data_IF_217835823609
#
_entry.id   IF_217835823609
#
_cell.length_a   1.000
_cell.length_b   1.000
_cell.length_c   1.000
_cell.angle_alpha   90.00
_cell.angle_beta   90.00
_cell.angle_gamma   90.00
#
_symmetry.space_group_name_H-M   'P 1'
#
loop_
_entity.id
_entity.type
_entity.pdbx_description
1 polymer ?
#
# COMPACT_ATOMS: atom_id res chain seq x y z
N UNK A 1 3.25 -49.22 23.05
CA UNK A 1 3.47 -47.00 23.35
C UNK A 1 4.27 -46.70 22.09
N UNK A 2 4.08 -45.92 21.49
CA UNK A 2 5.23 -45.74 20.21
C UNK A 2 5.01 -43.66 20.48
N UNK A 3 6.44 -43.96 20.84
CA UNK A 3 7.38 -42.72 20.82
C UNK A 3 6.91 -41.71 19.22
N UNK A 4 6.26 -40.33 19.64
CA UNK A 4 6.33 -39.48 18.64
C UNK A 4 7.70 -38.47 18.82
N UNK A 5 8.22 -38.88 18.21
CA UNK A 5 9.64 -38.06 18.22
C UNK A 5 8.93 -36.56 17.18
N UNK A 6 9.15 -35.00 18.30
CA UNK A 6 8.64 -33.87 18.01
C UNK A 6 10.04 -34.08 16.72
N UNK A 7 9.53 -33.63 15.84
CA UNK A 7 10.37 -33.00 14.50
C UNK A 7 10.46 -31.76 14.86
N UNK A 8 11.24 -31.32 15.40
CA UNK A 8 12.01 -29.56 15.59
C UNK A 8 12.57 -29.44 14.10
N UNK A 9 11.70 -28.18 13.40
CA UNK A 9 12.47 -27.78 12.73
C UNK A 9 13.46 -27.52 12.59
N UNK A 10 14.53 -28.37 11.91
CA UNK A 10 16.11 -28.17 12.37
C UNK A 10 16.62 -26.60 11.53
N UNK A 11 16.91 -25.93 12.63
CA UNK A 11 17.82 -24.57 12.72
C UNK A 11 18.85 -25.32 13.23
N UNK A 12 19.30 -26.00 12.69
CA UNK A 12 20.96 -26.70 13.58
C UNK A 12 21.95 -26.89 12.78
N UNK A 13 21.95 -25.73 11.58
CA UNK A 13 23.13 -25.74 10.66
C UNK A 13 23.76 -24.73 12.00
N UNK A 14 25.02 -25.50 12.06
CA UNK A 14 26.05 -24.47 12.95
C UNK A 14 26.62 -23.18 11.32
N UNK A 15 26.35 -23.37 10.15
CA UNK A 15 26.64 -22.48 9.26
C UNK A 15 26.14 -21.55 9.33
N UNK A 16 26.27 -20.15 9.06
CA UNK A 16 25.37 -18.76 9.08
C UNK A 16 24.90 -19.02 7.56
N UNK A 17 23.48 -19.23 7.50
CA UNK A 17 23.13 -19.05 5.75
C UNK A 17 23.69 -17.68 5.32
N UNK A 18 24.15 -17.94 3.90
CA UNK A 18 24.71 -16.79 3.16
C UNK A 18 23.80 -15.95 3.25
N UNK A 19 22.46 -15.36 2.59
CA UNK A 19 21.59 -14.55 2.46
C UNK A 19 20.10 -14.37 2.87
N UNK A 20 19.86 -13.96 4.00
CA UNK A 20 18.62 -13.63 4.21
C UNK A 20 17.98 -12.29 3.99
N UNK A 21 16.40 -12.48 3.63
CA UNK A 21 15.66 -11.36 2.90
C UNK A 21 14.27 -11.11 4.26
N UNK A 22 14.04 -10.10 4.79
CA UNK A 22 13.00 -9.68 5.56
C UNK A 22 12.40 -9.05 4.86
N UNK A 23 11.15 -8.98 4.77
CA UNK A 23 9.87 -8.60 4.15
C UNK A 23 9.21 -8.93 3.61
N UNK A 24 7.49 -8.69 4.15
CA UNK A 24 6.35 -9.38 4.00
C UNK A 24 5.37 -8.02 3.30
N UNK A 25 5.96 -7.86 1.68
CA UNK A 25 4.48 -6.95 1.33
C UNK A 25 3.14 -7.70 1.16
N UNK A 26 2.30 -7.09 0.24
CA UNK A 26 0.88 -7.40 0.06
C UNK A 26 0.35 -9.02 -0.03
N UNK A 27 2.01 -9.31 -1.12
CA UNK A 27 1.73 -10.91 -1.63
C UNK A 27 2.38 -11.78 -0.27
N UNK A 28 3.34 -11.58 0.12
CA UNK A 28 3.53 -11.96 1.38
C UNK A 28 2.28 -12.24 2.68
N UNK A 29 1.84 -11.08 2.94
CA UNK A 29 0.52 -11.01 3.71
C UNK A 29 -0.60 -11.99 3.14
N UNK A 30 -0.73 -11.59 1.95
CA UNK A 30 -1.91 -12.73 0.94
C UNK A 30 -1.52 -14.49 1.18
N UNK A 31 -0.19 -14.82 0.71
CA UNK A 31 0.40 -15.81 1.06
C UNK A 31 0.65 -16.30 2.67
N UNK A 32 0.88 -15.95 3.54
CA UNK A 32 0.68 -16.20 4.86
C UNK A 32 -0.66 -16.33 5.40
N UNK A 33 -1.81 -15.70 4.86
CA UNK A 33 -3.19 -15.64 5.44
C UNK A 33 -3.73 -17.16 4.04
N UNK A 34 -3.47 -17.52 3.24
CA UNK A 34 -3.87 -18.99 2.69
C UNK A 34 -3.18 -20.35 3.41
N UNK A 35 -1.65 -19.77 3.31
CA UNK A 35 -0.75 -21.01 4.13
C UNK A 35 -1.55 -21.26 5.56
N UNK A 36 -2.20 -19.92 6.18
CA UNK A 36 -3.11 -20.40 7.43
C UNK A 36 -3.51 -21.08 7.70
N UNK A 37 -3.99 -22.06 6.44
CA UNK A 37 -5.30 -22.99 6.28
C UNK A 37 -6.32 -22.07 5.75
N UNK A 38 -6.60 -20.53 5.66
CA UNK A 38 -7.73 -19.81 5.30
C UNK A 38 -7.78 -20.37 3.61
N UNK A 39 -8.79 -21.14 2.92
CA UNK A 39 -8.66 -21.59 1.31
C UNK A 39 -10.05 -21.05 1.04
N UNK A 40 -9.69 -20.37 -0.46
CA UNK A 40 -11.01 -19.66 -0.85
C UNK A 40 -11.61 -20.56 -1.72
N UNK A 41 -13.44 -20.80 -2.04
CA UNK A 41 -14.48 -21.33 -2.30
C UNK A 41 -14.88 -20.33 -3.05
N UNK A 42 -15.56 -20.85 -3.93
CA UNK A 42 -16.82 -19.89 -4.96
C UNK A 42 -17.43 -20.20 -4.03
N UNK A 43 -18.37 -18.88 -3.56
CA UNK A 43 -19.49 -18.48 -2.68
C UNK A 43 -20.75 -19.12 -3.40
N UNK A 44 -21.67 -20.31 -3.01
CA UNK A 44 -22.52 -21.67 -3.46
C UNK A 44 -23.35 -20.68 -4.32
N UNK A 45 -23.68 -19.20 -3.92
CA UNK A 45 -24.92 -18.31 -4.78
C UNK A 45 -24.40 -17.40 -5.53
N UNK A 46 -23.25 -17.11 -5.54
CA UNK A 46 -22.30 -16.23 -6.28
C UNK A 46 -22.49 -16.24 -8.11
N UNK A 47 -22.57 -15.41 -8.40
CA UNK A 47 -22.19 -14.99 -9.94
C UNK A 47 -21.71 -14.45 -9.93
N UNK A 48 -20.54 -14.97 -11.17
CA UNK A 48 -19.40 -14.09 -11.66
C UNK A 48 -19.52 -13.49 -12.94
N UNK A 49 -19.45 -12.03 -13.29
CA UNK A 49 -20.27 -11.62 -14.09
C UNK A 49 -19.67 -11.90 -15.96
N UNK A 50 -18.29 -12.75 -15.49
CA UNK A 50 -17.62 -13.04 -16.90
C UNK A 50 -18.31 -14.27 -17.18
N UNK A 51 -18.81 -14.36 -18.27
CA UNK A 51 -19.58 -15.91 -18.13
C UNK A 51 -19.00 -16.96 -18.27
N UNK A 52 -17.77 -16.73 -19.78
CA UNK A 52 -16.89 -18.05 -19.44
C UNK A 52 -16.34 -18.05 -18.40
N UNK A 53 -15.78 -17.47 -17.30
CA UNK A 53 -15.24 -17.93 -16.01
C UNK A 53 -16.52 -18.44 -15.52
N UNK A 54 -17.67 -17.61 -15.43
CA UNK A 54 -18.83 -18.37 -14.41
C UNK A 54 -19.30 -19.82 -14.97
N UNK A 55 -18.84 -20.46 -15.86
CA UNK A 55 -18.95 -21.83 -16.51
C UNK A 55 -18.05 -22.47 -15.88
N UNK A 56 -16.74 -21.66 -16.22
CA UNK A 56 -15.17 -22.86 -15.48
C UNK A 56 -15.66 -22.79 -14.16
N UNK A 57 -15.99 -21.99 -13.27
CA UNK A 57 -16.17 -22.09 -11.82
C UNK A 57 -17.28 -23.21 -11.67
N UNK A 58 -18.32 -23.29 -12.43
CA UNK A 58 -19.41 -24.10 -12.57
C UNK A 58 -18.97 -25.49 -12.35
N UNK A 59 -17.88 -25.98 -12.96
CA UNK A 59 -17.76 -27.16 -13.62
C UNK A 59 -17.63 -28.85 -12.08
N UNK A 60 -16.77 -27.04 -11.04
CA UNK A 60 -16.10 -28.15 -10.07
C UNK A 60 -16.55 -26.78 -8.92
N UNK A 61 -18.27 -27.58 -8.90
CA UNK A 61 -19.14 -26.41 -7.32
C UNK A 61 -18.26 -27.23 -6.26
N UNK A 62 -17.91 -26.29 -4.96
CA UNK A 62 -17.54 -27.13 -3.58
C UNK A 62 -15.98 -27.00 -3.41
N UNK A 63 -15.18 -27.11 -4.96
CA UNK A 63 -13.60 -27.73 -4.88
C UNK A 63 -13.22 -26.22 -4.37
N UNK A 64 -12.17 -26.14 -3.70
CA UNK A 64 -11.52 -24.87 -3.64
C UNK A 64 -10.60 -24.74 -4.43
N UNK A 65 -10.51 -23.03 -4.91
CA UNK A 65 -9.84 -22.80 -6.05
C UNK A 65 -8.57 -23.23 -5.99
N UNK A 66 -7.86 -23.12 -4.69
CA UNK A 66 -6.29 -23.95 -4.99
C UNK A 66 -6.17 -25.07 -5.13
N UNK A 67 -7.24 -25.75 -5.17
CA UNK A 67 -7.36 -27.38 -5.80
C UNK A 67 -7.59 -27.39 -7.33
N UNK A 68 -8.05 -26.43 -7.92
CA UNK A 68 -8.88 -26.10 -9.30
C UNK A 68 -7.16 -26.22 -10.16
N UNK A 69 -7.60 -26.46 -11.52
CA UNK A 69 -6.57 -25.84 -12.61
C UNK A 69 -6.75 -24.37 -12.71
N UNK A 70 -5.79 -23.66 -12.32
CA UNK A 70 -5.42 -22.70 -12.20
C UNK A 70 -5.10 -22.14 -13.58
N UNK A 71 -4.65 -23.12 -14.83
CA UNK A 71 -4.14 -22.00 -15.42
C UNK A 71 -5.65 -22.61 -16.71
N UNK A 72 -6.35 -23.50 -16.43
CA UNK A 72 -7.91 -23.57 -17.22
C UNK A 72 -8.72 -22.42 -16.69
N UNK A 73 -8.79 -21.96 -15.64
CA UNK A 73 -9.98 -20.91 -14.51
C UNK A 73 -8.99 -19.51 -15.69
N UNK A 74 -7.42 -19.40 -15.34
CA UNK A 74 -7.22 -18.32 -16.15
C UNK A 74 -7.01 -17.93 -17.79
N UNK A 75 -7.61 -18.73 -18.32
CA UNK A 75 -7.40 -18.61 -19.70
C UNK A 75 -8.31 -17.50 -20.25
N UNK A 76 -7.75 -16.69 -20.88
CA UNK A 76 -9.34 -15.46 -21.83
C UNK A 76 -9.17 -14.24 -20.94
N UNK A 77 -8.74 -14.44 -19.76
CA UNK A 77 -8.61 -13.29 -18.55
C UNK A 77 -7.73 -12.24 -19.26
N UNK A 78 -8.88 -11.12 -19.86
CA UNK A 78 -7.77 -9.44 -20.40
C UNK A 78 -7.75 -8.51 -18.73
N UNK A 79 -6.51 -7.64 -18.96
CA UNK A 79 -6.63 -7.15 -17.70
C UNK A 79 -5.18 -6.10 -17.60
N UNK A 80 -4.80 -5.67 -16.76
CA UNK A 80 -3.77 -4.38 -16.89
C UNK A 80 -2.50 -5.26 -16.17
N UNK A 81 -2.93 -6.55 -15.35
CA UNK A 81 -1.42 -7.60 -15.01
C UNK A 81 -0.87 -8.49 -16.21
N UNK A 82 -0.01 -8.84 -15.89
CA UNK A 82 0.21 -10.13 -17.05
C UNK A 82 0.80 -11.41 -17.14
N UNK A 83 -0.03 -11.46 -15.50
CA UNK A 83 -0.13 -12.98 -14.80
C UNK A 83 -1.14 -13.29 -15.28
N UNK A 84 -1.37 -14.35 -15.34
CA UNK A 84 -2.51 -15.32 -15.49
C UNK A 84 -3.35 -15.69 -14.19
N UNK A 85 -2.86 -15.97 -13.30
CA UNK A 85 -2.96 -16.50 -12.06
C UNK A 85 -3.43 -15.18 -11.32
N UNK A 86 -2.48 -14.10 -11.34
CA UNK A 86 -2.79 -12.57 -10.57
C UNK A 86 -4.09 -11.92 -11.36
N UNK A 87 -4.31 -12.10 -12.33
CA UNK A 87 -5.91 -11.59 -13.12
C UNK A 87 -7.24 -12.77 -13.02
N UNK A 88 -6.71 -14.06 -13.10
CA UNK A 88 -7.82 -14.76 -11.86
C UNK A 88 -8.12 -14.59 -10.85
N UNK A 89 -7.45 -14.02 -10.00
CA UNK A 89 -7.40 -14.27 -8.27
C UNK A 89 -8.38 -13.04 -8.10
N UNK A 90 -7.34 -11.82 -8.88
CA UNK A 90 -8.36 -9.89 -8.80
C UNK A 90 -9.72 -10.01 -9.42
N UNK A 91 -9.87 -11.06 -10.37
CA UNK A 91 -11.41 -11.28 -11.33
C UNK A 91 -12.35 -11.78 -10.13
N UNK A 92 -12.26 -12.52 -9.04
CA UNK A 92 -12.62 -13.84 -8.33
C UNK A 92 -12.80 -12.73 -7.19
N UNK A 93 -11.91 -11.88 -6.62
CA UNK A 93 -11.44 -10.83 -5.04
C UNK A 93 -12.63 -9.94 -5.50
N UNK A 94 -12.45 -9.36 -6.80
CA UNK A 94 -13.18 -8.23 -7.15
C UNK A 94 -13.45 -8.05 -8.36
N UNK A 95 -14.85 -8.88 -8.69
CA UNK A 95 -15.12 -9.05 -10.13
C UNK A 95 -15.48 -7.38 -10.84
N UNK A 96 -14.62 -7.14 -12.23
CA UNK A 96 -15.19 -6.12 -12.50
C UNK A 96 -14.35 -4.11 -12.37
N UNK A 97 -13.44 -4.89 -11.08
CA UNK A 97 -13.16 -3.63 -10.69
C UNK A 97 -12.48 -2.44 -11.91
N UNK A 98 -11.50 -3.66 -12.82
CA UNK A 98 -10.91 -2.18 -13.98
C UNK A 98 -12.07 -1.54 -14.49
N UNK A 99 -13.46 -2.52 -14.67
CA UNK A 99 -14.41 -1.72 -15.57
C UNK A 99 -15.50 -0.89 -15.05
N UNK A 100 -15.23 -0.86 -13.60
CA UNK A 100 -16.10 0.24 -12.74
C UNK A 100 -17.59 -0.27 -11.92
N UNK A 101 -17.29 -2.21 -12.12
CA UNK A 101 -18.11 -2.68 -11.72
C UNK A 101 -18.13 -2.48 -9.76
N UNK A 102 -18.80 -2.67 -9.07
CA UNK A 102 -19.43 -2.76 -7.31
C UNK A 102 -19.89 -4.06 -6.81
N UNK A 103 -19.32 -5.12 -8.20
CA UNK A 103 -19.78 -6.32 -7.69
C UNK A 103 -18.81 -7.35 -6.34
N UNK A 104 -19.55 -7.66 -5.42
CA UNK A 104 -18.90 -7.86 -3.95
C UNK A 104 -17.90 -9.59 -4.64
N UNK A 105 -17.32 -9.69 -3.84
CA UNK A 105 -16.15 -10.87 -4.06
C UNK A 105 -16.86 -11.97 -4.14
N UNK A 106 -16.54 -12.97 -5.45
CA UNK A 106 -16.89 -14.71 -5.19
C UNK A 106 -16.61 -15.07 -4.88
N UNK A 107 -15.78 -15.05 -3.87
CA UNK A 107 -15.08 -15.95 -2.76
C UNK A 107 -15.34 -16.15 -1.96
N UNK A 108 -15.92 -17.15 -1.02
CA UNK A 108 -15.77 -17.68 0.48
C UNK A 108 -14.78 -18.27 0.98
N UNK A 109 -13.74 -17.63 2.33
CA UNK A 109 -13.13 -18.11 2.89
C UNK A 109 -13.10 -19.36 3.77
N UNK A 110 -12.53 -20.39 3.97
CA UNK A 110 -12.69 -21.25 4.81
C UNK A 110 -11.47 -21.76 5.66
N UNK A 111 -11.49 -21.86 7.05
CA UNK A 111 -10.36 -21.87 7.74
C UNK A 111 -10.17 -23.69 7.60
N UNK A 112 -9.51 -24.67 7.16
CA UNK A 112 -9.12 -25.68 6.87
C UNK A 112 -7.69 -25.91 7.58
N UNK A 113 -7.56 -26.44 8.96
CA UNK A 113 -6.44 -26.53 9.99
C UNK A 113 -5.56 -27.71 9.11
N UNK A 114 -6.57 -28.61 9.02
CA UNK A 114 -5.43 -30.03 8.08
C UNK A 114 -4.65 -29.35 6.84
N UNK A 115 -4.91 -28.23 6.02
CA UNK A 115 -3.98 -27.32 5.22
C UNK A 115 -3.02 -26.32 5.68
N UNK A 116 -3.45 -25.58 6.73
CA UNK A 116 -2.90 -25.34 7.34
C UNK A 116 -1.12 -25.56 8.03
N UNK A 117 -0.83 -24.88 6.86
CA UNK A 117 1.36 -25.09 6.98
C UNK A 117 1.42 -24.14 8.29
N UNK A 118 2.08 -24.89 9.59
CA UNK A 118 2.32 -24.01 10.44
C UNK A 118 3.26 -23.01 10.41
N UNK A 119 2.72 -21.78 10.69
CA UNK A 119 3.68 -20.92 10.62
C UNK A 119 3.79 -20.96 12.01
N UNK A 120 5.47 -20.87 12.31
CA UNK A 120 5.62 -20.26 13.83
C UNK A 120 5.82 -19.01 14.27
N UNK A 121 5.03 -18.66 15.32
CA UNK A 121 5.17 -17.34 16.04
C UNK A 121 6.12 -17.58 16.84
N UNK A 122 7.19 -18.84 17.06
CA UNK A 122 7.75 -18.95 18.20
C UNK A 122 9.02 -17.85 17.51
N UNK A 123 9.79 -17.11 18.61
CA UNK A 123 10.74 -16.44 18.50
C UNK A 123 11.93 -17.02 17.59
N UNK A 124 12.25 -17.20 16.65
CA UNK A 124 13.51 -17.92 16.23
C UNK A 124 14.21 -17.01 15.76
N UNK A 125 15.88 -17.53 15.75
CA UNK A 125 17.13 -17.01 15.65
C UNK A 125 17.85 -17.74 14.07
N UNK A 126 18.20 -16.42 13.27
CA UNK A 126 18.76 -16.83 11.85
C UNK A 126 19.77 -16.54 12.05
N UNK A 127 21.17 -16.89 11.41
CA UNK A 127 22.55 -16.49 11.32
C UNK A 127 22.63 -16.22 9.99
N UNK A 128 22.60 -15.51 9.56
CA UNK A 128 23.38 -14.98 8.05
C UNK A 128 24.23 -14.39 7.52
N UNK A 129 25.65 -14.41 6.72
CA UNK A 129 26.44 -13.28 6.37
C UNK A 129 26.11 -12.40 5.68
N UNK A 130 24.73 -12.18 5.15
CA UNK A 130 23.79 -11.08 4.16
C UNK A 130 22.64 -10.97 5.05
N UNK A 131 22.22 -9.85 4.82
CA UNK A 131 20.21 -9.30 5.46
C UNK A 131 20.31 -8.63 4.20
N UNK A 132 18.93 -8.78 3.83
CA UNK A 132 18.55 -7.64 1.92
C UNK A 132 16.49 -7.25 3.18
N UNK A 133 16.98 -6.32 3.18
CA UNK A 133 15.75 -5.39 3.70
C UNK A 133 14.87 -5.17 2.88
N UNK A 134 13.95 -5.42 2.86
CA UNK A 134 12.75 -5.50 1.56
C UNK A 134 11.36 -5.32 2.57
N UNK A 135 11.45 -4.39 3.34
CA UNK A 135 9.77 -4.29 4.24
C UNK A 135 8.97 -3.29 3.10
N UNK A 136 9.30 -2.28 2.66
CA UNK A 136 8.32 -1.52 1.91
C UNK A 136 8.19 -0.12 3.43
N UNK A 137 7.59 0.78 3.14
CA UNK A 137 7.18 1.68 3.72
C UNK A 137 6.04 2.02 4.36
N UNK A 138 4.97 1.07 4.21
CA UNK A 138 3.47 1.15 4.09
C UNK A 138 3.08 0.79 6.23
N UNK A 139 4.43 0.73 6.13
CA UNK A 139 3.75 0.43 7.94
C UNK A 139 3.08 1.01 8.48
N UNK A 140 3.34 1.92 8.56
CA UNK A 140 2.76 3.27 10.03
C UNK A 140 2.54 4.19 9.01
N UNK A 141 0.82 4.58 8.82
CA UNK A 141 0.67 6.34 7.67
C UNK A 141 1.40 7.11 9.11
N UNK A 142 1.84 8.55 8.32
CA UNK A 142 2.48 9.47 9.03
C UNK A 142 1.33 10.81 10.04
N UNK A 143 1.77 10.54 10.76
CA UNK A 143 0.63 11.58 11.37
C UNK A 143 1.05 12.88 11.55
N UNK A 144 -0.24 13.69 11.47
CA UNK A 144 -0.61 15.50 11.97
C UNK A 144 0.10 16.03 13.05
N UNK A 145 -0.29 15.09 14.31
CA UNK A 145 0.48 15.64 15.70
C UNK A 145 -0.54 16.90 16.24
N UNK A 146 -1.89 16.67 15.44
CA UNK A 146 -2.66 17.77 15.42
C UNK A 146 -3.95 17.15 16.94
N UNK A 147 -4.67 18.53 17.62
CA UNK A 147 -5.79 18.13 18.48
C UNK A 147 -6.74 17.15 17.34
N UNK A 148 -7.41 16.39 17.95
CA UNK A 148 -8.58 15.48 17.49
C UNK A 148 -8.39 14.56 16.30
N UNK A 149 -6.86 14.42 15.82
CA UNK A 149 -6.67 13.62 15.16
C UNK A 149 -6.96 11.86 15.25
N UNK A 150 -7.07 11.68 16.73
CA UNK A 150 -7.72 10.70 17.11
C UNK A 150 -9.22 10.34 17.19
N UNK A 151 -10.04 11.39 16.44
CA UNK A 151 -11.65 11.33 16.17
C UNK A 151 -11.84 10.11 15.29
N UNK A 152 -13.37 9.35 15.51
CA UNK A 152 -13.08 8.29 14.66
C UNK A 152 -13.64 8.67 13.18
N UNK A 153 -13.57 9.40 12.92
CA UNK A 153 -13.95 9.84 11.21
C UNK A 153 -12.59 10.24 10.83
N UNK A 154 -11.42 10.94 11.02
CA UNK A 154 -10.33 10.17 10.59
C UNK A 154 -9.52 9.32 10.78
N UNK A 155 -9.22 9.11 9.50
CA UNK A 155 -8.58 8.09 8.78
C UNK A 155 -7.12 8.02 7.95
N UNK A 156 -6.31 7.54 7.94
CA UNK A 156 -5.21 7.88 7.27
C UNK A 156 -5.04 6.37 6.01
N UNK A 157 -6.41 6.04 5.53
CA UNK A 157 -6.43 5.15 4.46
C UNK A 157 -7.48 5.44 3.51
N UNK A 158 -7.59 5.25 2.31
CA UNK A 158 -8.25 5.53 1.66
C UNK A 158 -9.61 4.25 1.54
N UNK A 159 -9.28 3.36 2.09
CA UNK A 159 -10.05 1.40 2.41
C UNK A 159 -11.46 2.64 3.26
N UNK A 160 -11.20 3.30 4.16
CA UNK A 160 -12.30 4.21 4.81
C UNK A 160 -12.50 4.66 4.13
N UNK A 161 -13.12 5.25 3.38
CA UNK A 161 -13.97 6.47 2.34
C UNK A 161 -14.54 5.21 1.32
N UNK A 162 -14.02 3.99 0.88
CA UNK A 162 -14.61 2.79 0.10
C UNK A 162 -15.45 2.23 0.73
N UNK A 163 -15.22 1.64 2.19
CA UNK A 163 -16.13 1.32 3.33
C UNK A 163 -17.54 2.15 3.84
N UNK A 164 -17.09 3.70 4.01
CA UNK A 164 -18.01 5.08 3.97
C UNK A 164 -19.13 4.48 3.14
N UNK A 165 -18.78 5.01 1.94
CA UNK A 165 -19.50 5.19 0.70
C UNK A 165 -20.64 4.01 0.34
N UNK A 166 -19.89 2.35 0.59
CA UNK A 166 -20.73 1.90 0.33
C UNK A 166 -21.48 1.26 1.68
N UNK A 167 -20.88 1.94 2.79
CA UNK A 167 -21.99 1.61 3.78
C UNK A 167 -23.24 2.85 4.13
N UNK A 168 -23.58 3.68 3.07
CA UNK A 168 -24.08 4.82 2.86
C UNK A 168 -23.98 5.87 3.51
N UNK A 169 -22.82 5.84 4.63
CA UNK A 169 -22.81 6.53 5.77
C UNK A 169 -22.00 8.24 5.28
N UNK A 170 -21.52 7.88 3.68
CA UNK A 170 -21.01 9.56 3.21
C UNK A 170 -21.46 8.92 1.98
N UNK A 171 -22.71 9.97 1.36
CA UNK A 171 -23.31 9.84 0.12
C UNK A 171 -23.05 11.79 -0.33
N UNK A 172 -23.99 11.91 -1.81
CA UNK A 172 -23.56 13.65 -2.57
C UNK A 172 -24.22 14.33 -1.60
N UNK A 173 -25.24 14.00 -0.87
CA UNK A 173 -26.24 15.10 -0.25
C UNK A 173 -25.09 15.35 1.13
N UNK A 174 -24.13 14.40 1.60
CA UNK A 174 -23.53 14.75 3.02
C UNK A 174 -22.48 16.01 3.05
N UNK A 175 -22.20 15.88 4.23
CA UNK A 175 -21.10 17.25 4.29
C UNK A 175 -19.71 16.43 3.06
N UNK A 176 -19.04 18.03 2.79
CA UNK A 176 -17.88 17.19 2.50
C UNK A 176 -16.73 16.23 2.87
N UNK A 177 -16.60 15.15 2.17
CA UNK A 177 -15.03 15.09 2.83
C UNK A 177 -13.50 15.51 2.89
N UNK A 178 -12.94 15.69 3.73
CA UNK A 178 -11.54 16.05 3.54
C UNK A 178 -10.79 15.82 2.81
N UNK A 179 -9.76 15.73 2.00
CA UNK A 179 -8.57 14.64 2.01
C UNK A 179 -7.48 15.93 2.14
N UNK A 180 -6.64 15.12 2.96
CA UNK A 180 -5.22 15.97 3.35
C UNK A 180 -3.90 15.50 2.56
N UNK A 181 -3.32 16.22 2.12
CA UNK A 181 -1.98 15.31 1.09
C UNK A 181 -1.80 16.18 0.01
N UNK A 182 -0.59 16.14 -0.78
CA UNK A 182 -0.20 16.08 -2.06
C UNK A 182 0.29 15.46 -3.21
N UNK A 183 0.32 14.13 -2.53
CA UNK A 183 1.14 12.93 -3.09
C UNK A 183 -0.09 12.11 -3.78
N UNK A 184 0.30 10.80 -4.61
CA UNK A 184 -0.88 10.22 -5.33
C UNK A 184 -1.95 9.21 -4.63
N UNK A 185 -1.87 9.13 -3.39
CA UNK A 185 -2.57 8.35 -2.31
C UNK A 185 -3.70 9.47 -2.02
N UNK A 186 -3.32 10.82 -2.36
CA UNK A 186 -4.09 11.91 -2.00
C UNK A 186 -5.20 11.94 -3.24
N UNK A 187 -4.40 11.88 -4.57
CA UNK A 187 -4.93 12.27 -5.60
C UNK A 187 -6.04 11.20 -5.99
N UNK A 188 -5.61 10.22 -5.66
CA UNK A 188 -6.85 8.60 -5.83
C UNK A 188 -7.54 8.63 -5.25
N UNK A 189 -7.54 9.53 -3.56
CA UNK A 189 -8.64 9.39 -2.78
C UNK A 189 -10.01 10.68 -3.66
N UNK A 190 -8.84 11.86 -4.10
CA UNK A 190 -9.63 12.95 -4.74
C UNK A 190 -10.88 12.15 -5.90
N UNK A 191 -9.97 11.70 -6.60
CA UNK A 191 -10.53 10.65 -7.84
C UNK A 191 -11.41 9.88 -7.66
N UNK A 192 -11.51 9.38 -6.39
CA UNK A 192 -12.81 8.32 -6.10
C UNK A 192 -13.62 8.87 -5.48
N UNK A 193 -13.32 9.97 -4.69
CA UNK A 193 -14.71 10.81 -3.81
C UNK A 193 -15.41 11.08 -5.23
N UNK A 194 -14.56 11.66 -6.92
CA UNK A 194 -15.64 12.79 -7.46
C UNK A 194 -16.27 11.51 -8.14
N UNK A 195 -15.76 10.47 -8.90
CA UNK A 195 -16.24 9.52 -9.54
C UNK A 195 -17.84 9.32 -8.42
N UNK A 196 -18.24 9.28 -7.71
CA UNK A 196 -19.37 9.14 -6.96
C UNK A 196 -20.02 10.47 -6.21
N UNK A 197 -19.98 11.58 -7.02
CA UNK A 197 -20.12 12.91 -6.62
C UNK A 197 -20.06 13.40 -5.11
N UNK A 198 -19.05 12.91 -4.25
CA UNK A 198 -18.94 13.54 -3.15
C UNK A 198 -18.37 14.62 -3.14
N UNK A 199 -18.21 15.62 -2.38
CA UNK A 199 -18.10 16.56 -2.65
C UNK A 199 -16.81 16.37 -1.47
N UNK A 200 -15.76 17.34 -1.96
CA UNK A 200 -14.06 17.12 -1.90
C UNK A 200 -13.89 18.44 -1.39
N UNK A 201 -13.09 18.58 0.44
CA UNK A 201 -11.95 19.85 0.66
C UNK A 201 -10.92 18.90 0.49
N UNK A 202 -10.16 19.29 -0.50
CA UNK A 202 -8.65 18.93 -0.68
C UNK A 202 -7.35 20.00 -0.23
N UNK A 203 -6.64 19.50 0.94
CA UNK A 203 -5.41 20.69 2.16
C UNK A 203 -4.40 19.86 1.67
N UNK A 204 -3.85 21.09 1.60
CA UNK A 204 -1.78 20.26 1.80
C UNK A 204 -1.38 21.55 1.70
N UNK A 205 -0.06 21.50 2.48
CA UNK A 205 0.34 22.55 2.84
C UNK A 205 1.63 23.32 1.63
N UNK A 206 1.78 22.92 0.80
CA UNK A 206 2.46 23.13 -0.10
C UNK A 206 1.77 23.84 -1.71
N UNK A 207 2.64 24.82 -1.94
CA UNK A 207 2.02 25.52 -3.31
C UNK A 207 1.85 24.75 -4.53
N UNK A 208 0.64 25.38 -5.30
CA UNK A 208 0.17 23.98 -6.59
C UNK A 208 1.51 24.46 -7.15
N UNK A 209 2.26 25.37 -7.61
CA UNK A 209 2.86 25.60 -8.15
C UNK A 209 4.87 24.96 -7.73
N UNK A 210 5.06 24.15 -7.09
CA UNK A 210 5.87 23.32 -6.21
C UNK A 210 6.07 22.49 -7.39
N UNK A 211 7.54 22.59 -7.43
CA UNK A 211 8.47 22.05 -8.40
C UNK A 211 8.30 20.60 -8.48
N UNK A 212 8.44 20.52 -6.41
CA UNK A 212 8.67 18.78 -5.99
C UNK A 212 7.00 18.12 -5.44
N UNK A 213 6.01 18.47 -6.30
CA UNK A 213 5.02 17.85 -6.01
C UNK A 213 4.93 16.38 -7.56
N UNK A 214 4.82 15.57 -6.65
CA UNK A 214 4.44 13.97 -7.70
C UNK A 214 4.00 14.14 -9.47
N UNK A 215 3.21 15.09 -9.27
CA UNK A 215 2.08 15.59 -10.49
C UNK A 215 3.15 15.86 -11.59
N UNK A 216 4.40 16.96 -11.09
CA UNK A 216 5.16 17.07 -12.20
C UNK A 216 5.87 16.01 -12.69
N UNK A 217 6.47 15.10 -11.98
CA UNK A 217 7.15 14.30 -12.78
C UNK A 217 7.06 12.82 -13.05
N UNK A 218 5.01 12.85 -13.43
CA UNK A 218 4.43 12.10 -14.51
C UNK A 218 4.17 12.44 -15.42
N UNK A 219 4.35 11.59 -16.63
CA UNK A 219 4.05 12.29 -17.95
C UNK A 219 2.58 12.01 -18.11
N UNK A 220 2.58 13.11 -18.75
CA UNK A 220 0.73 13.78 -19.00
C UNK A 220 0.19 12.54 -19.84
N UNK A 221 0.86 11.74 -20.31
CA UNK A 221 -0.13 10.95 -21.78
C UNK A 221 -0.21 9.70 -20.98
N UNK A 222 0.31 9.34 -19.73
CA UNK A 222 0.60 7.98 -18.76
C UNK A 222 -0.42 7.97 -17.64
N UNK A 223 -0.82 9.39 -17.78
CA UNK A 223 -1.73 9.62 -16.14
C UNK A 223 -1.99 11.43 -16.23
N UNK A 224 -3.25 10.81 -17.48
CA UNK A 224 -3.93 12.38 -17.52
C UNK A 224 -4.69 12.33 -16.32
N UNK A 225 -5.33 11.61 -15.47
CA UNK A 225 -5.94 11.77 -14.27
C UNK A 225 -5.77 12.22 -13.46
N UNK A 226 -4.23 11.88 -12.88
CA UNK A 226 -3.39 12.73 -12.06
C UNK A 226 -3.07 14.13 -11.94
N UNK A 227 -2.98 14.58 -14.04
CA UNK A 227 -2.99 15.83 -14.18
C UNK A 227 -4.21 16.56 -13.80
N UNK A 228 -5.56 16.07 -14.02
CA UNK A 228 -6.83 16.46 -13.94
C UNK A 228 -6.62 16.96 -12.69
N UNK A 229 -6.34 15.85 -11.65
CA UNK A 229 -6.36 16.49 -10.61
C UNK A 229 -5.12 17.62 -10.04
N UNK A 230 -4.35 17.94 -10.18
CA UNK A 230 -3.30 19.08 -10.37
C UNK A 230 -4.07 20.36 -10.99
N UNK A 231 -4.70 20.17 -12.13
CA UNK A 231 -5.26 21.15 -12.25
C UNK A 231 -6.66 21.86 -11.33
N UNK A 232 -7.14 20.88 -11.33
CA UNK A 232 -8.83 21.16 -10.28
C UNK A 232 -7.48 22.16 -8.75
N UNK A 233 -6.55 21.34 -7.96
CA UNK A 233 -5.61 22.50 -6.97
C UNK A 233 -5.37 23.48 -7.86
N UNK A 234 -5.31 23.69 -8.95
CA UNK A 234 -4.81 24.96 -9.39
C UNK A 234 -5.96 25.78 -9.48
N UNK A 235 -6.93 25.75 -9.86
CA UNK A 235 -8.30 26.44 -10.09
C UNK A 235 -8.99 26.71 -8.98
N UNK A 236 -8.57 27.75 -8.08
CA UNK A 236 -9.39 28.46 -7.32
C UNK A 236 -8.89 29.99 -7.48
N UNK A 237 -10.10 30.54 -8.21
CA UNK A 237 -10.45 31.91 -7.75
C UNK A 237 -11.17 32.15 -6.84
N UNK A 238 -11.37 32.82 -6.07
CA UNK A 238 -12.15 33.17 -5.24
C UNK A 238 -13.12 33.97 -5.99
N UNK A 239 -13.29 34.36 -6.80
CA UNK A 239 -14.29 35.24 -7.70
C UNK A 239 -14.57 34.67 -9.29
N UNK A 240 -14.96 33.12 -8.98
CA UNK A 240 -15.78 32.48 -10.14
C UNK A 240 -15.69 31.23 -9.75
N UNK A 241 -17.17 30.51 -9.64
CA UNK A 241 -17.29 29.46 -9.36
C UNK A 241 -16.18 28.33 -10.10
N UNK A 242 -15.61 28.14 -9.48
CA UNK A 242 -14.48 26.95 -10.15
C UNK A 242 -15.01 25.89 -10.72
N UNK A 243 -14.84 25.78 -12.42
CA UNK A 243 -15.40 24.55 -13.04
C UNK A 243 -15.71 23.20 -12.70
N UNK A 244 -14.77 23.18 -11.86
CA UNK A 244 -15.06 21.75 -11.01
C UNK A 244 -16.25 22.22 -9.56
N UNK A 245 -17.47 21.91 -9.88
CA UNK A 245 -18.33 21.76 -9.19
C UNK A 245 -18.15 20.59 -8.21
N UNK A 246 -18.68 20.84 -6.70
CA UNK A 246 -18.12 19.93 -5.88
C UNK A 246 -16.86 19.73 -5.12
N UNK A 247 -15.81 20.46 -5.95
CA UNK A 247 -14.56 20.33 -5.35
C UNK A 247 -13.99 21.91 -4.76
N UNK A 248 -13.17 21.51 -3.26
CA UNK A 248 -12.29 22.84 -3.39
C UNK A 248 -11.38 22.19 -2.84
N UNK A 249 -10.45 23.30 -3.76
CA UNK A 249 -8.79 23.49 -3.05
C UNK A 249 -8.37 24.13 -1.99
N UNK A 250 -7.38 24.01 -1.17
CA UNK A 250 -7.22 24.70 0.16
C UNK A 250 -5.27 24.48 -0.39
N UNK A 251 -5.05 25.32 -0.70
CA UNK A 251 -3.28 25.25 -1.06
C UNK A 251 -2.45 25.92 0.71
N UNK A 252 -1.66 25.62 0.78
CA UNK A 252 -1.10 26.41 1.68
C UNK A 252 -1.57 26.48 3.11
N UNK A 253 -2.74 25.76 3.41
CA UNK A 253 -3.75 26.26 4.23
C UNK A 253 -2.81 25.22 5.45
N UNK A 254 -3.23 25.58 6.96
CA UNK A 254 -2.17 24.62 7.99
C UNK A 254 -3.38 24.54 9.06
N UNK A 255 -3.85 23.10 8.94
CA UNK A 255 -4.98 22.32 9.47
C UNK A 255 -4.30 22.68 10.73
N UNK A 256 -4.97 23.07 11.71
CA UNK A 256 -5.24 23.29 13.78
C UNK A 256 -5.43 22.03 14.24
N UNK A 257 -6.49 22.21 14.18
CA UNK A 257 -7.71 21.10 15.33
C UNK A 257 -8.72 20.03 14.28
N UNK A 258 -9.14 19.06 14.48
CA UNK A 258 -10.63 18.46 14.69
C UNK A 258 -11.03 18.70 15.86
N UNK A 259 -12.92 18.56 15.81
CA UNK A 259 -13.66 18.85 16.85
C UNK A 259 -14.47 18.19 16.43
N UNK A 260 -15.14 17.47 17.57
CA UNK A 260 -15.87 16.53 17.85
C UNK A 260 -16.95 16.57 17.54
N UNK A 261 -17.48 17.67 16.91
CA UNK A 261 -19.53 18.02 16.11
C UNK A 261 -18.25 17.62 14.81
N UNK A 262 -17.91 16.87 14.39
CA UNK A 262 -17.23 16.89 13.06
C UNK A 262 -16.43 18.53 12.02
N UNK A 263 -16.38 19.12 12.75
CA UNK A 263 -15.39 20.48 12.20
C UNK A 263 -13.99 20.61 12.09
N UNK A 264 -13.34 20.80 10.94
CA UNK A 264 -11.85 21.25 10.97
C UNK A 264 -11.61 22.65 10.99
N UNK A 265 -10.86 23.18 11.93
CA UNK A 265 -10.11 24.30 12.12
C UNK A 265 -9.21 24.59 10.90
N UNK A 266 -8.93 25.50 10.05
CA UNK A 266 -7.85 25.86 9.42
C UNK A 266 -7.26 27.22 9.69
N UNK A 267 -6.00 27.54 9.26
CA UNK A 267 -5.11 28.93 9.18
C UNK A 267 -5.18 28.94 7.62
N UNK A 268 -5.98 29.63 7.29
CA UNK A 268 -5.05 30.41 5.76
C UNK A 268 -3.54 30.95 5.42
N UNK A 269 -2.95 31.33 4.39
CA UNK A 269 -2.03 31.66 4.43
C UNK A 269 -2.26 33.62 4.68
N UNK A 270 -2.95 33.71 4.77
CA UNK A 270 -3.15 35.55 5.42
C UNK A 270 -3.33 35.03 7.15
N UNK A 271 -3.33 34.05 7.48
CA UNK A 271 -3.55 33.73 9.22
C UNK A 271 -4.63 33.77 9.56
N UNK A 272 -6.02 34.18 8.57
CA UNK A 272 -7.48 33.79 8.95
C UNK A 272 -7.73 32.31 9.48
N UNK A 273 -8.46 32.44 9.97
CA UNK A 273 -9.15 30.70 10.40
C UNK A 273 -10.13 30.74 10.02
N UNK A 274 -10.56 30.03 9.81
CA UNK A 274 -11.73 29.10 8.36
C UNK A 274 -12.35 27.77 8.97
N UNK A 275 -13.34 27.57 9.47
CA UNK A 275 -14.04 26.15 10.03
C UNK A 275 -14.86 25.71 8.73
N UNK A 276 -14.77 24.16 8.77
CA UNK A 276 -15.47 23.53 7.43
C UNK A 276 -16.12 22.32 8.38
N UNK A 277 -17.54 22.30 8.11
CA UNK A 277 -18.14 21.35 8.90
C UNK A 277 -17.80 20.03 7.83
N UNK A 278 -17.90 18.67 7.91
CA UNK A 278 -17.26 17.24 7.39
C UNK A 278 -17.95 16.18 7.80
N UNK A 279 -18.27 15.49 6.44
CA UNK A 279 -18.35 14.05 6.77
C UNK A 279 -17.50 13.15 7.54
N UNK A 280 -16.21 12.81 6.64
CA UNK A 280 -15.17 11.81 6.50
C UNK A 280 -13.82 12.93 6.48
N UNK A 281 -13.02 12.25 7.10
CA UNK A 281 -11.62 13.06 6.96
C UNK A 281 -10.23 11.55 6.58
N UNK A 282 -9.72 12.21 5.57
CA UNK A 282 -8.27 11.27 5.13
C UNK A 282 -7.07 12.07 5.54
N UNK A 283 -6.47 11.65 5.97
CA UNK A 283 -4.68 12.33 6.38
C UNK A 283 -3.46 11.13 5.00
N UNK A 284 -3.45 11.71 4.15
CA UNK A 284 -2.99 10.75 2.67
C UNK A 284 -1.68 11.79 2.99
N UNK A 285 -0.71 12.29 3.75
CA UNK A 285 0.43 12.40 3.98
C UNK A 285 1.49 11.84 3.65
N UNK A 286 1.43 10.59 3.61
CA UNK A 286 2.84 9.45 3.06
C UNK A 286 2.19 8.61 4.48
N UNK A 287 3.53 7.69 4.98
CA UNK A 287 3.88 6.79 5.81
C UNK A 287 4.91 6.27 5.66
N UNK A 288 5.87 5.96 7.49
CA UNK A 288 6.82 5.49 7.27
C UNK A 288 7.55 4.08 7.53
N UNK A 289 8.29 3.14 7.24
CA UNK A 289 8.79 2.22 7.48
C UNK A 289 8.99 1.84 8.68
N UNK A 290 8.51 0.80 9.51
CA UNK A 290 8.28 -0.10 10.73
C UNK A 290 9.77 -0.63 10.90
N UNK A 291 10.86 0.47 11.35
CA UNK A 291 12.47 -1.03 11.52
C UNK A 291 12.65 -1.13 12.63
N UNK A 292 11.40 -1.11 13.84
CA UNK A 292 11.95 -0.95 15.22
C UNK A 292 12.16 -1.97 15.50
N UNK A 293 12.26 -3.57 15.06
CA UNK A 293 13.12 -4.81 15.24
C UNK A 293 14.62 -4.51 14.96
N UNK A 294 14.95 -3.45 14.45
CA UNK A 294 16.43 -2.82 14.16
C UNK A 294 16.82 -1.97 15.74
N UNK A 295 18.25 -2.21 16.20
CA UNK A 295 18.40 -0.90 17.09
C UNK A 295 18.20 0.36 16.40
N UNK A 296 17.43 1.05 17.74
CA UNK A 296 17.81 3.02 17.24
C UNK A 296 16.91 2.85 16.08
N UNK A 297 15.65 1.57 15.89
CA UNK A 297 14.14 2.02 14.33
C UNK A 297 15.37 2.19 12.62
N UNK A 298 17.14 1.61 13.12
CA UNK A 298 17.60 1.89 11.73
C UNK A 298 17.99 3.23 11.62
N UNK A 299 18.05 3.93 12.61
CA UNK A 299 18.19 5.44 11.88
C UNK A 299 19.84 5.91 11.83
N UNK A 300 20.99 4.75 12.76
CA UNK A 300 22.35 5.26 12.20
C UNK A 300 22.20 4.01 10.69
N UNK A 301 21.43 3.97 9.95
CA UNK A 301 21.82 3.15 8.47
C UNK A 301 21.17 4.19 7.74
N UNK A 302 20.72 5.64 8.13
CA UNK A 302 20.08 6.52 7.00
C UNK A 302 21.44 7.17 6.43
N UNK A 303 20.81 8.15 5.78
CA UNK A 303 21.52 8.83 4.64
C UNK A 303 21.98 10.03 5.87
N UNK A 304 21.54 10.93 6.77
CA UNK A 304 21.46 11.21 7.82
C UNK A 304 21.27 10.85 9.65
N UNK A 305 21.78 10.39 10.27
CA UNK A 305 21.67 9.59 11.24
C UNK A 305 20.86 10.51 12.45
N UNK A 306 21.07 11.64 12.38
CA UNK A 306 20.01 12.62 13.26
C UNK A 306 18.70 12.76 13.03
N UNK A 307 18.21 12.42 11.67
CA UNK A 307 16.91 12.38 11.08
C UNK A 307 15.94 10.99 11.26
N UNK A 308 15.10 11.13 11.56
CA UNK A 308 14.14 9.79 11.36
C UNK A 308 14.61 9.28 9.88
N UNK A 309 13.84 7.62 9.93
CA UNK A 309 14.37 7.48 8.48
C UNK A 309 12.95 7.51 8.06
N UNK A 310 12.99 7.66 6.23
CA UNK A 310 12.07 8.22 5.60
C UNK A 310 12.22 7.72 3.96
N UNK A 311 11.42 7.16 3.18
CA UNK A 311 11.84 6.75 1.99
C UNK A 311 12.01 7.74 0.93
N UNK A 312 11.51 8.95 1.15
CA UNK A 312 11.24 10.26 0.45
C UNK A 312 12.43 11.10 0.89
N UNK A 313 12.78 11.58 2.12
CA UNK A 313 13.68 12.17 2.69
C UNK A 313 14.99 12.05 3.40
N UNK A 314 15.04 10.74 3.53
CA UNK A 314 16.34 9.98 4.87
C UNK A 314 16.38 8.70 3.99
N UNK A 315 16.42 8.08 3.29
CA UNK A 315 16.45 6.81 2.89
C UNK A 315 17.82 5.90 3.91
N UNK A 316 17.86 4.72 4.00
CA UNK A 316 18.85 3.93 4.10
C UNK A 316 19.91 4.25 3.26
N UNK A 317 21.21 4.56 3.50
CA UNK A 317 22.16 5.04 2.88
C UNK A 317 22.72 3.89 2.61
N UNK A 318 22.92 3.50 0.99
CA UNK A 318 23.24 2.13 0.16
C UNK A 318 24.36 2.79 -0.80
N UNK A 319 24.87 2.00 -1.28
CA UNK A 319 25.40 2.16 -2.06
C UNK A 319 25.00 1.97 -3.82
N UNK A 320 25.12 3.26 -4.27
CA UNK A 320 24.02 3.17 -5.55
C UNK A 320 24.26 1.70 -6.66
N UNK A 321 25.43 0.80 -6.83
CA UNK A 321 25.35 -0.24 -7.83
C UNK A 321 26.04 -1.66 -7.08
N UNK A 322 25.52 -1.63 -5.66
CA UNK A 322 25.42 -2.66 -4.84
C UNK A 322 24.20 -3.05 -3.72
N UNK A 323 23.12 -1.60 -3.68
CA UNK A 323 22.31 -1.44 -2.70
C UNK A 323 22.28 -2.30 -1.23
N UNK A 324 24.10 -2.30 -1.10
CA UNK A 324 24.41 -2.56 0.06
C UNK A 324 24.65 -1.14 1.16
N UNK A 325 24.88 -1.34 2.59
CA UNK A 325 24.31 -0.53 3.22
C UNK A 325 25.95 0.31 3.21
N UNK A 326 26.18 1.53 3.73
CA UNK A 326 27.12 1.83 3.45
C UNK A 326 27.86 2.13 5.01
N UNK A 327 26.63 1.69 5.82
CA UNK A 327 27.15 1.54 7.50
C UNK A 327 27.51 0.73 7.79
N UNK A 328 26.78 -0.57 7.23
CA UNK A 328 26.80 -1.79 7.97
C UNK A 328 27.15 -2.62 6.52
N UNK A 329 28.07 -3.42 7.14
CA UNK A 329 28.87 -4.93 6.01
C UNK A 329 27.88 -6.04 6.00
N UNK A 330 27.80 -6.14 4.62
CA UNK A 330 26.74 -7.53 5.17
C UNK A 330 24.92 -7.02 4.47
N UNK A 331 24.53 -5.52 5.19
CA UNK A 331 23.04 -5.43 5.23
C UNK A 331 23.20 -4.72 3.91
N UNK A 332 21.75 -4.97 3.10
CA UNK A 332 21.67 -4.34 2.03
C UNK A 332 20.39 -3.99 2.23
N UNK A 333 19.62 -3.07 1.50
CA UNK A 333 18.06 -2.37 1.61
C UNK A 333 17.77 -2.10 0.04
N UNK A 334 16.68 -2.04 -0.10
CA UNK A 334 15.73 -2.19 -1.46
C UNK A 334 14.44 -1.61 -1.27
N UNK A 335 13.82 -1.50 -2.90
CA UNK A 335 13.06 -0.45 -2.92
C UNK A 335 12.90 0.69 -2.52
N UNK A 336 11.68 1.30 -1.71
CA UNK A 336 11.28 2.54 -1.17
C UNK A 336 12.22 2.82 -0.08
N UNK A 337 12.55 2.00 0.81
CA UNK A 337 14.10 2.10 2.06
C UNK A 337 15.25 2.33 1.29
N UNK A 338 15.59 1.96 0.18
CA UNK A 338 16.41 2.62 -0.38
C UNK A 338 16.43 3.82 -1.88
N UNK A 339 15.15 4.64 -1.18
CA UNK A 339 14.49 5.45 -2.47
C UNK A 339 13.98 5.59 -3.16
N UNK A 340 13.99 3.68 -3.61
CA UNK A 340 12.92 3.64 -5.07
C UNK A 340 11.67 3.91 -4.48
N UNK A 341 11.02 4.68 -4.88
CA UNK A 341 9.43 5.35 -4.69
C UNK A 341 8.56 4.72 -5.46
N UNK A 342 8.73 4.28 -6.82
CA UNK A 342 8.13 4.10 -7.78
C UNK A 342 8.48 2.61 -7.89
N UNK A 343 7.16 1.72 -8.42
CA UNK A 343 7.08 0.01 -8.13
C UNK A 343 7.74 -0.26 -9.30
N UNK A 344 8.32 0.75 -10.04
CA UNK A 344 8.81 0.43 -11.50
C UNK A 344 10.63 0.19 -11.71
N UNK A 345 10.95 1.09 -10.35
CA UNK A 345 12.90 0.58 -10.57
C UNK A 345 12.79 -0.09 -9.47
N UNK A 346 11.95 -0.54 -8.35
CA UNK A 346 12.41 -1.56 -7.49
C UNK A 346 12.90 -2.62 -8.18
N UNK A 347 12.48 -3.36 -8.88
CA UNK A 347 13.49 -4.10 -9.97
C UNK A 347 15.03 -3.97 -9.95
N UNK A 348 15.23 -2.66 -10.60
CA UNK A 348 16.63 -2.67 -10.45
C UNK A 348 17.39 -3.00 -9.15
N UNK A 349 17.30 -2.36 -7.82
CA UNK A 349 17.66 -2.66 -6.88
C UNK A 349 18.04 -4.10 -6.10
N UNK A 350 16.87 -4.75 -6.88
CA UNK A 350 16.99 -6.55 -6.57
C UNK A 350 17.81 -6.84 -7.57
N UNK A 351 18.43 -6.29 -8.65
CA UNK A 351 19.09 -6.80 -9.50
C UNK A 351 20.73 -6.93 -9.44
N UNK A 352 20.84 -5.37 -8.35
CA UNK A 352 22.48 -4.90 -7.99
C UNK A 352 22.65 -5.84 -6.90
N UNK A 353 21.43 -6.15 -5.86
CA UNK A 353 21.85 -6.74 -4.22
C UNK A 353 22.24 -8.18 -5.02
N UNK A 354 21.45 -8.99 -5.99
CA UNK A 354 21.32 -10.49 -6.69
C UNK A 354 22.96 -10.31 -7.23
N UNK A 355 23.55 -9.10 -8.33
CA UNK A 355 25.10 -8.91 -8.78
C UNK A 355 26.06 -9.08 -7.81
N UNK A 356 25.61 -8.47 -7.00
CA UNK A 356 26.56 -8.14 -5.60
C UNK A 356 26.56 -8.80 -4.80
N UNK A 357 26.06 -9.87 -4.34
CA UNK A 357 25.98 -10.79 -3.59
C UNK A 357 26.87 -12.31 -4.43
N UNK A 358 26.34 -12.70 -5.32
CA UNK A 358 26.96 -13.79 -6.39
C UNK A 358 28.53 -13.44 -6.47
N UNK A 359 28.97 -11.76 -6.53
CA UNK A 359 30.52 -11.60 -6.98
C UNK A 359 31.07 -11.92 -5.64
N UNK A 360 30.37 -11.65 -4.51
CA UNK A 360 31.07 -12.03 -3.28
C UNK A 360 31.57 -13.42 -3.12
N UNK A 361 30.25 -14.34 -3.65
CA UNK A 361 30.46 -16.00 -3.35
C UNK A 361 31.42 -16.27 -4.56
N UNK A 362 31.70 -15.89 -5.37
CA UNK A 362 32.19 -16.54 -6.55
C UNK A 362 33.98 -15.95 -6.71
N UNK A 363 34.15 -14.43 -5.21
CA UNK A 363 35.39 -14.39 -4.86
C UNK A 363 36.29 -14.69 -3.69
N UNK A 364 35.40 -15.95 -2.82
CA UNK A 364 35.82 -17.24 -2.05
C UNK A 364 36.48 -17.95 -2.33
N UNK A 365 37.84 -17.71 -2.36
CA UNK A 365 38.67 -19.39 -2.55
C UNK A 365 38.43 -20.65 -2.01
N UNK A 366 38.03 -21.79 -3.00
CA UNK A 366 37.79 -23.27 -2.15
C UNK A 366 38.70 -23.42 -0.80
#
# INVERSE_FOLDING_TARGET
>A
MSNWRKDHLGASSSEPLKVIIIGNGPSGICLSYLLSGYTPYVKPDAVHPHPLLQRKLSEAPGVSILDQDLDYLSEGLEGRCQSPVALLFDALLRPDTDFGGNTESVLTWKLQKERAIPHSQQPFSLCAHNVVLATGTSDSPARLGIPGETLPFVHHELSALEVAIRAGTVTPDSDPVLIIGAGLSAADAVLYARHYNILVIHAFRRPVDDPGLVFNQLPKMLYPEYHKVHQMMREQSILSPSPYEGYRSLPEHQLLLFKEDRQALFQDPQGLHKVFGLSLVLVLIGSHPDLSFLPGAGAHLAVDPDQPLSAKRNPIDVEPFTYQSTQQEGLYAVGPLAGDNFVRFVQGGALAVASSLLRKEARKPP
#
